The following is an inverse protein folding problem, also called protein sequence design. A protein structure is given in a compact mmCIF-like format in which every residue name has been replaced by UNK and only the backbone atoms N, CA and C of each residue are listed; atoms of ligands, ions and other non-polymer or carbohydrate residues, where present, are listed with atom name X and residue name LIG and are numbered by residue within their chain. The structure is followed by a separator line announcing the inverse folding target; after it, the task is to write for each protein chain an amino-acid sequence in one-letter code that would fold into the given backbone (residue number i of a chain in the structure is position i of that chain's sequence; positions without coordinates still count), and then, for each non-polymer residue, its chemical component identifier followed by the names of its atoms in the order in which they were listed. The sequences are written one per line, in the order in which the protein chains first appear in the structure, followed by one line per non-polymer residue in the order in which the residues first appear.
data_IF_128363099619
#
_entry.id   IF_128363099619
#
_cell.length_a   1.000
_cell.length_b   1.000
_cell.length_c   1.000
_cell.angle_alpha   90.00
_cell.angle_beta   90.00
_cell.angle_gamma   90.00
#
_symmetry.space_group_name_H-M   'P 1'
#
loop_
_entity.id
_entity.type
_entity.pdbx_description
1 polymer ?
#
# COMPACT_ATOMS: atom_id res chain seq x y z
N UNK A 1 -16.48 -23.51 22.25
CA UNK A 1 -16.04 -24.12 21.04
C UNK A 1 -16.64 -22.95 20.23
N UNK A 2 -16.03 -21.96 20.33
CA UNK A 2 -16.48 -20.59 19.46
C UNK A 2 -16.04 -20.30 18.07
N UNK A 3 -16.95 -20.85 17.06
CA UNK A 3 -16.32 -21.16 15.49
C UNK A 3 -15.67 -19.60 15.41
N UNK A 4 -14.44 -19.30 15.49
CA UNK A 4 -14.30 -18.17 14.37
C UNK A 4 -14.64 -18.14 12.80
N UNK A 5 -16.03 -17.87 12.40
CA UNK A 5 -15.99 -17.71 11.15
C UNK A 5 -15.49 -16.71 10.90
N UNK A 6 -15.27 -16.99 9.57
CA UNK A 6 -14.54 -15.46 8.30
C UNK A 6 -16.17 -14.21 8.88
N UNK A 7 -17.11 -14.41 8.89
CA UNK A 7 -17.94 -13.82 9.36
C UNK A 7 -17.80 -12.53 10.03
N UNK A 8 -17.53 -13.68 11.61
CA UNK A 8 -17.40 -13.51 12.94
C UNK A 8 -16.55 -12.13 12.38
N UNK A 9 -15.48 -12.38 12.26
CA UNK A 9 -14.52 -11.54 11.79
C UNK A 9 -14.28 -10.36 11.02
N UNK A 10 -15.27 -10.40 10.40
CA UNK A 10 -15.58 -9.16 9.30
C UNK A 10 -16.38 -8.71 10.34
N UNK A 11 -17.56 -9.20 10.95
CA UNK A 11 -18.27 -8.35 11.79
C UNK A 11 -17.62 -7.21 12.51
N UNK A 12 -16.47 -7.89 13.23
CA UNK A 12 -15.56 -7.70 14.61
C UNK A 12 -15.20 -6.16 13.80
N UNK A 13 -14.69 -6.40 12.50
CA UNK A 13 -13.47 -5.31 11.83
C UNK A 13 -14.61 -3.85 11.52
N UNK A 14 -15.90 -4.39 11.29
CA UNK A 14 -16.91 -3.29 11.16
C UNK A 14 -17.24 -3.00 11.77
N UNK A 15 -17.23 -3.55 13.22
CA UNK A 15 -17.56 -2.64 14.65
C UNK A 15 -16.51 -1.70 14.73
N UNK A 16 -16.04 -2.50 14.67
CA UNK A 16 -14.25 -1.63 15.41
C UNK A 16 -14.53 -0.35 14.33
N UNK A 17 -14.84 -0.28 12.88
CA UNK A 17 -14.92 1.25 12.60
C UNK A 17 -16.26 1.70 13.19
N UNK A 18 -16.96 1.46 13.47
CA UNK A 18 -18.24 2.20 13.46
C UNK A 18 -17.79 3.68 14.37
N UNK A 19 -17.39 4.07 15.48
CA UNK A 19 -17.53 5.23 16.19
C UNK A 19 -16.59 6.04 14.82
N UNK A 20 -15.46 5.36 14.26
CA UNK A 20 -14.82 5.82 12.93
C UNK A 20 -15.98 6.45 12.02
N UNK A 21 -16.78 5.66 11.30
CA UNK A 21 -17.54 6.26 10.42
C UNK A 21 -18.18 7.42 10.74
N UNK A 22 -18.75 7.21 12.03
CA UNK A 22 -19.58 8.50 12.65
C UNK A 22 -18.85 9.83 12.29
N UNK A 23 -17.58 9.66 13.12
CA UNK A 23 -16.72 10.97 12.62
C UNK A 23 -16.43 11.18 11.36
N UNK A 24 -15.53 9.87 10.57
CA UNK A 24 -15.45 10.65 9.30
C UNK A 24 -16.84 11.04 8.63
N UNK A 25 -18.03 10.62 8.85
CA UNK A 25 -19.12 11.27 7.93
C UNK A 25 -19.51 12.72 8.91
N UNK A 26 -18.97 13.07 9.72
CA UNK A 26 -18.92 14.46 10.02
C UNK A 26 -18.15 15.34 9.82
N UNK A 27 -16.82 15.10 9.20
CA UNK A 27 -15.54 15.46 8.44
C UNK A 27 -16.24 16.27 7.42
N UNK A 28 -15.39 17.33 7.04
CA UNK A 28 -15.32 18.14 6.35
C UNK A 28 -14.24 17.29 4.92
N UNK A 29 -14.76 17.38 3.28
CA UNK A 29 -14.28 16.52 2.78
C UNK A 29 -12.96 17.33 2.50
N UNK A 30 -12.21 18.37 2.78
CA UNK A 30 -10.87 19.03 3.27
C UNK A 30 -9.96 18.45 4.16
N UNK A 31 -10.49 18.47 5.09
CA UNK A 31 -10.08 17.42 6.22
C UNK A 31 -9.53 15.63 5.94
N UNK A 32 -10.14 15.49 5.17
CA UNK A 32 -9.92 13.67 4.85
C UNK A 32 -8.78 13.51 4.45
N UNK A 33 -7.93 14.04 4.00
CA UNK A 33 -6.63 14.06 3.38
C UNK A 33 -6.01 13.60 4.64
N UNK A 34 -6.15 15.10 5.66
CA UNK A 34 -4.97 15.17 6.89
C UNK A 34 -5.80 13.60 8.34
N UNK A 35 -6.64 13.87 7.95
CA UNK A 35 -7.32 12.46 8.54
C UNK A 35 -6.62 11.04 8.40
N UNK A 36 -6.90 10.78 6.86
CA UNK A 36 -6.32 9.30 6.44
C UNK A 36 -4.73 9.74 6.82
N UNK A 37 -3.88 10.37 6.59
CA UNK A 37 -2.37 10.64 6.78
C UNK A 37 -1.81 10.46 8.11
N UNK A 38 -2.86 11.06 9.24
CA UNK A 38 -3.03 10.97 10.95
C UNK A 38 -3.22 9.61 11.06
N UNK A 39 -4.21 8.88 10.85
CA UNK A 39 -4.43 7.15 10.43
C UNK A 39 -2.84 6.31 10.47
N UNK A 40 -2.35 6.59 9.59
CA UNK A 40 -1.39 6.06 8.67
C UNK A 40 -0.12 6.22 9.39
N UNK A 41 0.21 7.12 9.87
CA UNK A 41 1.01 8.12 11.04
C UNK A 41 0.85 7.55 12.33
N UNK A 42 -0.12 7.10 12.85
CA UNK A 42 -0.70 5.76 14.25
C UNK A 42 0.00 4.88 13.75
N UNK A 43 -0.49 4.27 12.72
CA UNK A 43 -0.07 2.88 12.46
C UNK A 43 1.13 2.70 12.33
N UNK A 44 1.90 3.18 11.49
CA UNK A 44 3.25 2.83 11.13
C UNK A 44 4.10 3.25 12.59
N UNK A 45 3.74 4.07 14.01
CA UNK A 45 4.25 4.35 14.81
C UNK A 45 4.08 3.38 16.35
N UNK A 46 3.09 2.20 15.54
CA UNK A 46 3.49 0.91 16.24
C UNK A 46 3.93 0.48 16.27
N UNK A 47 4.49 -0.58 17.27
CA UNK A 47 5.66 -1.43 17.61
C UNK A 47 5.54 -2.77 16.99
N UNK A 48 3.70 -3.14 18.07
CA UNK A 48 3.33 -4.58 17.52
C UNK A 48 3.18 -5.06 15.98
N UNK A 49 4.02 -5.96 15.36
CA UNK A 49 3.19 -6.41 14.18
C UNK A 49 1.67 -6.96 14.27
N UNK A 50 1.37 -7.25 14.65
CA UNK A 50 0.00 -7.79 15.48
C UNK A 50 -1.08 -6.94 15.43
N UNK A 51 -0.87 -5.58 15.98
CA UNK A 51 -1.70 -4.83 16.28
C UNK A 51 -1.35 -3.63 14.48
N UNK A 52 -0.48 -3.41 14.15
CA UNK A 52 -0.62 -3.23 12.68
C UNK A 52 -1.22 -4.32 11.84
N UNK A 53 -1.09 -5.20 11.54
CA UNK A 53 -1.73 -6.24 10.73
C UNK A 53 -3.16 -6.14 10.82
N UNK A 54 -3.83 -5.96 12.33
CA UNK A 54 -5.36 -5.84 12.86
C UNK A 54 -5.81 -4.65 12.17
N UNK A 55 -4.84 -3.49 12.40
CA UNK A 55 -5.26 -2.12 11.96
C UNK A 55 -5.27 -1.75 10.64
N UNK A 56 -4.26 -2.27 9.61
CA UNK A 56 -4.61 -2.89 8.30
C UNK A 56 -5.39 -3.30 8.03
N UNK A 57 -6.34 -4.89 8.72
CA UNK A 57 -7.23 -5.69 8.44
C UNK A 57 -8.72 -4.20 8.54
N UNK A 58 -8.78 -3.67 9.40
CA UNK A 58 -9.66 -2.54 9.70
C UNK A 58 -9.53 -1.55 8.24
N UNK A 59 -8.42 -0.90 8.11
CA UNK A 59 -8.15 -0.10 6.84
C UNK A 59 -8.72 -0.51 5.54
N UNK A 60 -8.34 -1.74 5.18
CA UNK A 60 -9.07 -2.65 4.30
C UNK A 60 -10.66 -3.00 4.09
N UNK A 61 -11.00 -2.93 5.46
CA UNK A 61 -12.69 -3.31 5.30
C UNK A 61 -13.30 -2.00 5.53
N UNK A 62 -12.47 -0.70 5.69
CA UNK A 62 -12.99 0.61 5.03
C UNK A 62 -12.90 0.74 4.23
N UNK A 63 -12.48 0.58 3.14
CA UNK A 63 -11.93 0.56 1.84
C UNK A 63 -13.05 0.16 0.90
N UNK A 64 -13.20 -1.15 1.25
CA UNK A 64 -13.94 -2.33 0.88
C UNK A 64 -15.60 -1.87 1.06
N UNK A 65 -15.57 -1.52 2.48
CA UNK A 65 -17.19 -0.82 2.57
C UNK A 65 -17.24 0.63 1.92
N UNK A 66 -16.40 0.94 1.08
CA UNK A 66 -16.31 2.62 0.54
C UNK A 66 -16.37 3.60 1.58
N UNK A 67 -15.88 3.49 2.72
CA UNK A 67 -15.92 4.53 3.42
C UNK A 67 -14.70 4.75 3.48
N UNK A 68 -13.62 4.89 2.97
CA UNK A 68 -12.27 5.45 2.38
C UNK A 68 -11.97 5.07 1.40
N UNK A 69 -11.59 6.18 0.26
CA UNK A 69 -10.78 6.26 -1.05
C UNK A 69 -10.00 5.31 -1.13
N UNK A 70 -9.59 4.18 -1.92
CA UNK A 70 -8.50 3.60 -1.92
C UNK A 70 -7.13 4.24 -2.17
N UNK A 71 -7.74 5.59 -3.38
CA UNK A 71 -6.17 6.38 -4.15
C UNK A 71 -5.49 6.99 -2.63
N UNK A 72 -6.49 7.55 -1.34
CA UNK A 72 -5.85 8.12 -0.62
C UNK A 72 -5.34 7.21 0.49
N UNK A 73 -5.64 6.39 0.36
CA UNK A 73 -5.39 5.17 1.45
C UNK A 73 -3.55 4.71 1.05
N UNK A 74 -3.84 4.06 0.31
CA UNK A 74 -2.60 4.43 -1.01
C UNK A 74 -1.46 5.25 -0.68
N UNK A 75 -1.91 6.43 -1.48
CA UNK A 75 -1.11 7.10 -1.34
C UNK A 75 -0.28 7.79 -0.07
N UNK A 76 -1.28 7.87 1.04
CA UNK A 76 -0.75 7.97 2.52
C UNK A 76 0.25 7.06 2.83
N UNK A 77 -0.25 5.62 2.66
CA UNK A 77 0.47 5.07 3.13
C UNK A 77 1.95 4.38 2.44
N UNK A 78 2.21 5.26 1.33
CA UNK A 78 3.87 5.13 0.36
C UNK A 78 4.60 6.42 0.67
N UNK A 79 3.74 7.58 1.05
CA UNK A 79 4.06 8.98 1.40
C UNK A 79 5.01 8.72 2.72
N UNK A 80 4.67 7.84 3.54
CA UNK A 80 4.75 7.87 4.81
C UNK A 80 6.59 7.90 4.66
N UNK A 81 7.29 8.50 5.72
CA UNK A 81 8.64 9.08 6.42
C UNK A 81 9.35 7.45 6.64
N UNK A 82 8.00 7.10 7.70
CA UNK A 82 8.00 5.88 8.75
C UNK A 82 8.18 4.60 7.95
N UNK A 83 7.88 4.48 6.80
CA UNK A 83 7.87 3.50 6.08
C UNK A 83 9.21 3.58 5.03
N UNK A 84 9.89 2.60 5.53
CA UNK A 84 11.50 2.34 5.64
C UNK A 84 12.11 0.68 5.53
N UNK A 85 12.95 0.68 4.36
CA UNK A 85 12.92 -1.09 4.40
C UNK A 85 13.57 -2.15 5.47
N UNK A 86 14.33 -1.19 6.41
CA UNK A 86 14.86 -1.32 7.60
C UNK A 86 13.44 -1.71 8.26
N UNK A 87 12.29 -1.54 8.24
CA UNK A 87 11.60 -2.02 8.62
C UNK A 87 10.70 -2.78 8.59
N UNK A 88 11.52 -4.27 8.11
CA UNK A 88 11.51 -5.34 7.13
C UNK A 88 9.44 -5.90 7.71
N UNK A 89 9.18 -5.43 8.68
CA UNK A 89 7.68 -6.11 8.99
C UNK A 89 6.48 -5.20 8.53
N UNK A 90 6.84 -4.33 8.65
CA UNK A 90 6.03 -2.77 8.19
C UNK A 90 6.14 -2.45 6.71
N UNK A 91 7.41 -2.82 6.37
CA UNK A 91 7.71 -3.03 4.55
C UNK A 91 6.76 -3.60 4.04
N UNK A 92 6.55 -5.65 4.57
CA UNK A 92 5.88 -6.27 3.91
C UNK A 92 4.49 -5.91 3.99
N UNK A 93 3.78 -5.51 5.47
CA UNK A 93 2.45 -5.52 5.77
C UNK A 93 1.73 -4.25 5.21
N UNK A 94 3.02 -3.32 4.76
CA UNK A 94 2.12 -2.06 4.25
C UNK A 94 1.89 -2.31 2.90
N UNK A 95 3.26 -3.53 1.93
CA UNK A 95 2.82 -3.54 0.51
C UNK A 95 1.41 -4.50 0.54
N UNK A 96 1.83 -5.79 1.16
CA UNK A 96 0.34 -6.53 1.18
C UNK A 96 -0.99 -5.76 0.92
N UNK A 97 -0.57 -4.72 2.05
CA UNK A 97 -2.45 -4.01 2.32
C UNK A 97 -2.45 -3.29 0.75
N UNK A 98 -1.56 -2.71 0.73
CA UNK A 98 -1.92 -2.21 -1.26
C UNK A 98 -2.07 -2.66 -1.99
N UNK A 99 -1.14 -4.27 -2.22
CA UNK A 99 -1.93 -4.60 -3.37
C UNK A 99 -3.43 -5.42 -2.81
N UNK A 100 -3.69 -5.64 -2.17
CA UNK A 100 -5.03 -5.91 -1.54
C UNK A 100 -6.10 -4.81 -2.65
N UNK A 101 -5.76 -3.53 -1.89
CA UNK A 101 -6.52 -2.32 -2.22
C UNK A 101 -6.33 -1.20 -3.63
N UNK A 102 -5.31 -1.38 -4.10
CA UNK A 102 -5.29 -0.90 -5.29
C UNK A 102 -5.86 -1.06 -6.43
N UNK A 103 -6.45 -2.17 -6.93
CA UNK A 103 -7.57 -2.58 -7.77
C UNK A 103 -8.53 -1.46 -7.74
N UNK A 104 -9.31 -0.97 -6.80
CA UNK A 104 -9.84 -0.03 -6.40
C UNK A 104 -9.20 1.91 -6.98
N UNK A 105 -8.41 1.90 -7.44
CA UNK A 105 -7.78 3.13 -7.93
C UNK A 105 -8.34 3.05 -9.45
N UNK A 106 -7.99 4.68 -9.77
CA UNK A 106 -8.12 5.31 -10.82
C UNK A 106 -6.78 4.68 -11.98
N UNK A 107 -6.58 4.61 -13.10
CA UNK A 107 -5.43 4.41 -13.39
C UNK A 107 -4.21 5.41 -13.56
N UNK A 108 -4.64 6.70 -13.38
CA UNK A 108 -4.08 7.78 -13.08
C UNK A 108 -3.08 7.77 -12.13
N UNK A 109 -4.50 7.44 -11.19
CA UNK A 109 -3.95 6.96 -9.41
C UNK A 109 -2.90 6.05 -9.45
N UNK A 110 -3.47 4.83 -10.08
CA UNK A 110 -2.10 3.92 -10.04
C UNK A 110 -0.96 3.86 -11.06
N UNK A 111 -0.75 4.87 -11.75
CA UNK A 111 0.38 5.64 -12.06
C UNK A 111 1.18 6.22 -11.64
N UNK A 112 0.47 6.92 -10.77
CA UNK A 112 0.62 7.94 -9.84
C UNK A 112 1.68 7.15 -8.42
N UNK A 113 1.11 6.13 -8.21
CA UNK A 113 1.20 5.31 -7.12
C UNK A 113 2.19 3.96 -7.48
N UNK A 114 2.54 3.76 -8.93
CA UNK A 114 3.16 3.05 -9.37
C UNK A 114 4.70 3.89 -9.16
N UNK A 115 5.04 5.06 -9.92
CA UNK A 115 6.05 5.59 -9.66
C UNK A 115 6.60 6.15 -8.15
N UNK A 116 5.72 6.21 -7.31
CA UNK A 116 6.34 5.86 -5.94
C UNK A 116 6.64 5.01 -5.49
N UNK A 117 6.09 3.73 -5.47
CA UNK A 117 6.27 2.55 -5.04
C UNK A 117 7.97 2.33 -5.84
N UNK A 118 8.02 2.67 -7.12
CA UNK A 118 8.98 2.54 -7.42
C UNK A 118 10.50 3.06 -6.85
N UNK A 119 10.01 4.10 -6.70
CA UNK A 119 11.19 5.46 -5.75
C UNK A 119 11.72 5.01 -4.51
N UNK A 120 10.82 3.94 -3.85
CA UNK A 120 11.15 3.49 -2.65
C UNK A 120 11.96 2.33 -2.66
N UNK A 121 11.40 1.43 -3.68
CA UNK A 121 12.46 0.55 -4.25
C UNK A 121 13.72 0.59 -4.04
N UNK A 122 13.85 2.08 -5.08
CA UNK A 122 15.32 2.53 -5.15
C UNK A 122 15.59 3.12 -4.11
N UNK A 123 15.40 3.20 -2.90
CA UNK A 123 15.89 3.24 -1.88
C UNK A 123 16.62 1.94 -0.56
N UNK A 124 16.38 0.85 -1.27
CA UNK A 124 16.94 -0.37 -0.90
C UNK A 124 18.06 -0.29 -1.10
N UNK A 125 19.71 -0.96 -0.56
CA UNK A 125 20.52 -0.89 -1.01
C UNK A 125 20.59 -2.35 -1.86
N UNK A 126 21.81 -2.64 -3.27
CA UNK A 126 22.21 -3.62 -3.63
C UNK A 126 22.43 -5.08 -2.90
N UNK A 127 22.84 -4.64 -1.97
CA UNK A 127 23.52 -5.41 -0.69
C UNK A 127 22.64 -5.63 0.44
N UNK A 128 21.76 -6.44 0.67
CA UNK A 128 21.25 -6.56 1.95
C UNK A 128 21.06 -8.27 2.70
N UNK A 129 20.85 -8.17 4.08
CA UNK A 129 20.80 -9.85 4.56
C UNK A 129 19.74 -10.64 3.65
N UNK A 130 20.33 -11.95 3.12
CA UNK A 130 19.30 -12.77 2.57
C UNK A 130 17.97 -12.92 3.60
N UNK A 131 17.58 -12.95 4.45
CA UNK A 131 16.89 -13.04 5.54
C UNK A 131 15.80 -11.87 5.59
N UNK A 132 16.28 -10.85 4.76
CA UNK A 132 14.84 -9.46 4.08
C UNK A 132 14.19 -10.00 3.12
N UNK A 133 14.69 -10.66 2.65
CA UNK A 133 14.56 -10.87 0.99
C UNK A 133 13.09 -10.68 1.06
N UNK A 134 12.57 -11.92 1.76
CA UNK A 134 11.14 -12.21 1.44
C UNK A 134 10.18 -11.25 1.75
N UNK A 135 10.65 -10.67 2.96
CA UNK A 135 9.78 -9.30 3.20
C UNK A 135 9.54 -7.60 2.20
N UNK A 136 10.96 -7.76 1.76
CA UNK A 136 11.05 -7.01 0.26
C UNK A 136 10.39 -7.49 -0.57
N UNK A 137 10.29 -8.42 -1.18
CA UNK A 137 9.59 -9.11 -2.44
C UNK A 137 8.05 -8.42 -1.92
N UNK A 138 7.15 -8.06 -1.42
CA UNK A 138 6.14 -7.89 -0.90
C UNK A 138 5.81 -6.49 -2.16
N UNK A 139 6.80 -5.63 -1.90
CA UNK A 139 6.93 -4.56 -2.79
C UNK A 139 6.42 -4.99 -4.47
N UNK A 140 7.50 -6.15 -4.63
CA UNK A 140 8.13 -6.64 -6.07
C UNK A 140 6.37 -7.39 -6.57
N UNK A 141 5.58 -7.34 -5.54
CA UNK A 141 4.26 -8.68 -5.48
C UNK A 141 3.54 -6.99 -6.12
N UNK A 142 3.55 -6.20 -5.63
CA UNK A 142 2.64 -4.92 -5.96
C UNK A 142 2.88 -4.54 -6.93
N UNK A 143 4.38 -4.13 -7.56
CA UNK A 143 4.41 -3.97 -9.42
C UNK A 143 4.27 -5.03 -10.08
N UNK A 144 4.56 -6.30 -9.72
CA UNK A 144 3.98 -7.15 -10.80
C UNK A 144 1.80 -7.31 -10.82
N UNK A 145 1.45 -7.32 -9.92
CA UNK A 145 0.23 -6.70 -10.46
C UNK A 145 0.04 -5.46 -11.15
N UNK A 146 0.32 -4.46 -10.89
CA UNK A 146 0.16 -3.12 -12.03
C UNK A 146 0.49 -3.50 -13.05
N UNK A 147 1.58 -4.67 -13.14
CA UNK A 147 2.20 -4.88 -15.15
C UNK A 147 1.31 -5.57 -15.36
N UNK A 148 0.37 -6.56 -14.27
CA UNK A 148 -0.54 -7.49 -14.64
C UNK A 148 -1.37 -7.09 -15.86
N UNK A 149 -1.45 -7.39 -17.02
CA UNK A 149 -2.11 -7.25 -18.47
C UNK A 149 -3.58 -7.76 -17.99
N UNK A 150 -4.10 -8.78 -17.53
CA UNK A 150 -5.07 -9.26 -17.10
C UNK A 150 -5.64 -8.48 -15.52
N UNK A 151 -4.69 -7.98 -15.15
CA UNK A 151 -5.53 -7.40 -13.97
C UNK A 151 -5.99 -6.06 -14.48
N UNK A 152 -5.68 -5.20 -15.82
CA UNK A 152 -6.11 -4.03 -16.70
C UNK A 152 -5.99 -2.81 -15.97
N UNK A 153 -5.12 -2.35 -14.49
CA UNK A 153 -5.41 -1.58 -13.68
C UNK A 153 -5.06 -0.05 -14.43
N UNK A 154 -3.92 -0.28 -15.49
CA UNK A 154 -3.63 0.82 -15.98
C UNK A 154 -2.91 0.64 -17.89
N UNK A 155 -3.22 1.20 -18.52
CA UNK A 155 -2.62 1.00 -19.48
C UNK A 155 -1.12 0.76 -19.97
N UNK A 156 -0.50 -0.36 -20.73
CA UNK A 156 0.86 -0.85 -20.03
C UNK A 156 1.67 0.75 -20.64
N UNK A 157 1.60 1.17 -21.52
CA UNK A 157 2.55 2.12 -21.93
C UNK A 157 2.42 3.48 -21.24
N UNK A 158 2.13 3.51 -19.92
CA UNK A 158 2.11 4.63 -18.98
C UNK A 158 3.05 3.30 -17.81
N UNK A 159 2.79 2.22 -17.60
CA UNK A 159 3.90 1.47 -16.76
C UNK A 159 5.42 1.45 -17.51
N UNK A 160 5.31 1.63 -19.13
CA UNK A 160 6.63 1.75 -19.69
C UNK A 160 7.19 3.26 -19.35
N UNK A 161 6.53 4.17 -19.33
CA UNK A 161 6.39 5.42 -19.77
C UNK A 161 7.27 5.85 -18.14
N UNK A 162 7.16 4.99 -17.12
CA UNK A 162 7.42 5.60 -15.93
C UNK A 162 8.94 4.45 -15.27
N UNK A 163 8.71 3.41 -16.08
CA UNK A 163 9.85 2.66 -15.75
C UNK A 163 10.70 2.98 -16.32
N UNK A 164 10.71 3.49 -17.80
CA UNK A 164 11.64 3.85 -18.54
C UNK A 164 12.64 5.44 -17.95
N UNK A 165 11.41 6.17 -17.23
CA UNK A 165 12.24 7.54 -16.53
C UNK A 165 13.40 7.45 -15.37
N UNK A 166 12.96 6.22 -14.65
CA UNK A 166 13.80 5.63 -13.77
C UNK A 166 14.79 4.97 -13.91
N UNK A 167 14.90 4.56 -15.12
CA UNK A 167 15.65 3.36 -15.55
C UNK A 167 16.01 3.72 -17.15
N UNK A 168 16.38 5.00 -17.43
CA UNK A 168 16.88 5.21 -18.86
C UNK A 168 17.80 4.70 -19.18
N UNK A 169 17.74 3.84 -20.48
CA UNK A 169 18.65 2.91 -21.20
C UNK A 169 20.17 2.82 -21.09
N UNK A 170 20.57 2.64 -20.53
CA UNK A 170 21.84 2.20 -20.28
C UNK A 170 22.87 2.47 -21.58
N UNK A 171 22.65 3.76 -22.32
CA UNK A 171 23.35 4.13 -23.74
C UNK A 171 24.66 3.85 -23.37
N UNK A 172 25.36 2.65 -22.98
CA UNK A 172 26.85 2.22 -22.91
C UNK A 172 27.12 0.70 -21.96
N UNK A 173 26.68 0.00 -22.41
CA UNK A 173 27.69 -0.92 -21.95
C UNK A 173 28.57 -1.42 -23.49
N UNK A 174 30.00 -1.26 -23.45
CA UNK A 174 30.51 -1.77 -24.50
C UNK A 174 30.35 -3.10 -24.86
N UNK A 175 29.96 -3.53 -26.44
CA UNK A 175 30.12 -5.11 -26.64
C UNK A 175 31.52 -5.57 -25.93
N UNK A 176 30.96 -6.58 -25.58
CA UNK A 176 32.24 -7.72 -25.12
C UNK A 176 31.48 -9.17 -25.71
#
# INVERSE_FOLDING_TARGET
MFMDSPEDERTKLVSCLGAFRQYWSSLPQESHDQCVQWIVRFIHSQHSPKRIAFLYDCLAMAVETSLLPPRMVCQALISSDSLEWERTQLWALTFKLIRKIIGGVDYKGVRDLLKAVLDKIQTVPNFVSSAVVQQLLAAREVVEYILDRNACLLPAYFAVTEIRKLYPEAVGQPDI
#
